data_IF_776044136889
#
_entry.id   IF_776044136889
#
_cell.length_a   1.000
_cell.length_b   1.000
_cell.length_c   1.000
_cell.angle_alpha   90.00
_cell.angle_beta   90.00
_cell.angle_gamma   90.00
#
_symmetry.space_group_name_H-M   'P 1'
#
loop_
_entity.id
_entity.type
_entity.pdbx_description
1 polymer ?
#
# COMPACT_ATOMS: atom_id res chain seq x y z
N UNK A 1 7.26 -4.21 -63.74
CA UNK A 1 7.78 -3.34 -62.47
C UNK A 1 6.48 -2.39 -61.40
N UNK A 2 5.18 -2.35 -61.75
CA UNK A 2 4.14 -2.02 -61.42
C UNK A 2 3.07 -3.16 -60.58
N UNK A 3 3.26 -4.57 -61.18
CA UNK A 3 2.58 -5.47 -60.73
C UNK A 3 3.21 -6.10 -59.32
N UNK A 4 4.57 -6.07 -59.41
CA UNK A 4 5.42 -6.55 -58.24
C UNK A 4 5.39 -5.70 -57.24
N UNK A 5 5.31 -4.04 -57.46
CA UNK A 5 5.15 -3.12 -56.49
C UNK A 5 3.75 -3.31 -55.62
N UNK A 6 2.78 -3.75 -56.63
CA UNK A 6 1.01 -4.41 -56.05
C UNK A 6 1.16 -5.51 -54.86
N UNK A 7 2.24 -6.48 -55.80
CA UNK A 7 2.23 -7.93 -54.84
C UNK A 7 3.02 -7.46 -53.28
N UNK A 8 4.00 -7.06 -53.53
CA UNK A 8 4.84 -6.79 -52.44
C UNK A 8 3.83 -5.93 -51.25
N UNK A 9 3.22 -4.72 -51.75
CA UNK A 9 2.26 -3.84 -50.72
C UNK A 9 0.68 -4.55 -50.11
N UNK A 10 0.20 -5.31 -50.77
CA UNK A 10 -0.57 -6.65 -50.35
C UNK A 10 -0.27 -7.63 -49.52
N UNK A 11 1.18 -8.11 -49.68
CA UNK A 11 1.89 -8.90 -49.02
C UNK A 11 2.50 -8.95 -47.60
N UNK A 12 2.05 -7.10 -47.60
CA UNK A 12 2.90 -6.55 -46.16
C UNK A 12 1.73 -6.15 -45.19
N UNK A 13 0.24 -5.54 -46.12
CA UNK A 13 -0.23 -5.42 -45.38
C UNK A 13 -1.12 -6.91 -44.60
N UNK A 14 -1.36 -7.82 -45.17
CA UNK A 14 -1.96 -9.03 -45.04
C UNK A 14 -1.14 -9.33 -43.88
N UNK A 15 0.17 -9.46 -43.63
CA UNK A 15 0.89 -9.67 -42.76
C UNK A 15 1.05 -8.96 -41.22
N UNK A 16 0.89 -7.42 -41.71
CA UNK A 16 0.59 -6.74 -40.42
C UNK A 16 -1.01 -6.71 -39.76
N UNK A 17 -1.93 -7.25 -40.78
CA UNK A 17 -3.59 -6.88 -40.18
C UNK A 17 -3.64 -8.28 -39.19
N UNK A 18 -2.98 -9.06 -38.76
CA UNK A 18 -2.81 -10.25 -37.88
C UNK A 18 -1.95 -9.97 -36.24
N UNK A 19 -1.16 -9.25 -36.40
CA UNK A 19 -0.26 -8.46 -35.23
C UNK A 19 -1.15 -6.73 -34.88
N UNK A 20 -1.42 -6.52 -35.58
CA UNK A 20 -2.80 -4.49 -35.34
C UNK A 20 -3.46 -5.62 -34.70
N UNK A 21 -4.14 -6.42 -34.98
CA UNK A 21 -5.89 -6.89 -34.28
C UNK A 21 -5.20 -7.24 -33.07
N UNK A 22 -4.40 -8.41 -32.91
CA UNK A 22 -3.87 -9.05 -31.63
C UNK A 22 -3.28 -7.73 -30.80
N UNK A 23 -3.11 -7.33 -31.28
CA UNK A 23 -2.24 -5.54 -30.24
C UNK A 23 -3.72 -5.08 -29.71
N UNK A 24 -4.46 -4.93 -30.79
CA UNK A 24 -6.02 -4.02 -30.20
C UNK A 24 -7.06 -4.76 -29.17
N UNK A 25 -6.62 -6.21 -29.69
CA UNK A 25 -7.50 -6.90 -28.37
C UNK A 25 -6.89 -7.22 -27.14
N UNK A 26 -5.73 -7.58 -26.72
CA UNK A 26 -4.95 -7.37 -25.87
C UNK A 26 -4.92 -5.64 -24.75
N UNK A 27 -4.93 -4.96 -25.41
CA UNK A 27 -5.30 -3.64 -25.27
C UNK A 27 -6.66 -2.97 -24.92
N UNK A 28 -7.82 -3.67 -25.63
CA UNK A 28 -8.97 -3.93 -24.96
C UNK A 28 -9.36 -4.97 -23.69
N UNK A 29 -8.56 -5.58 -23.77
CA UNK A 29 -8.97 -6.46 -22.56
C UNK A 29 -8.15 -5.80 -21.48
N UNK A 30 -6.78 -5.02 -21.66
CA UNK A 30 -6.30 -4.68 -20.57
C UNK A 30 -6.46 -3.16 -20.29
N UNK A 31 -7.92 -2.68 -20.81
CA UNK A 31 -8.73 -1.37 -20.42
C UNK A 31 -9.92 -2.29 -18.99
N UNK A 32 -10.22 -3.16 -20.12
CA UNK A 32 -11.44 -4.18 -19.31
C UNK A 32 -11.21 -4.22 -17.93
N UNK A 33 -9.77 -5.58 -17.96
CA UNK A 33 -9.62 -5.93 -16.77
C UNK A 33 -9.07 -4.67 -15.78
N UNK A 34 -8.80 -3.75 -16.56
CA UNK A 34 -8.80 -2.07 -15.43
C UNK A 34 -9.76 -2.44 -14.73
N UNK A 35 -10.89 -1.47 -15.68
CA UNK A 35 -12.32 -1.33 -15.10
C UNK A 35 -13.10 -2.17 -13.98
N UNK A 36 -12.43 -2.91 -14.23
CA UNK A 36 -12.69 -4.20 -13.08
C UNK A 36 -12.32 -4.20 -12.18
N UNK A 37 -10.84 -3.98 -11.84
CA UNK A 37 -10.13 -3.84 -10.71
C UNK A 37 -10.42 -2.78 -10.18
N UNK A 38 -10.60 -1.56 -11.06
CA UNK A 38 -11.20 0.05 -9.90
C UNK A 38 -12.67 -0.57 -9.63
N UNK A 39 -13.72 -1.07 -10.18
CA UNK A 39 -15.12 -1.39 -9.44
C UNK A 39 -14.71 -2.52 -8.60
N UNK A 40 -13.53 -3.17 -8.26
CA UNK A 40 -13.70 -4.26 -6.91
C UNK A 40 -12.99 -3.03 -6.43
N UNK A 41 -12.17 -2.64 -6.66
CA UNK A 41 -11.34 -2.01 -5.39
C UNK A 41 -12.62 -0.12 -4.65
N UNK A 42 -13.24 -0.21 -5.48
CA UNK A 42 -14.75 1.17 -4.68
C UNK A 42 -15.10 0.53 -3.71
N UNK A 43 -15.83 -0.85 -4.10
CA UNK A 43 -16.88 -2.14 -4.03
C UNK A 43 -16.01 -2.47 -2.40
N UNK A 44 -15.01 -2.57 -2.48
CA UNK A 44 -13.93 -3.37 -0.93
C UNK A 44 -13.79 -1.69 -0.49
N UNK A 45 -13.43 -0.64 -0.54
CA UNK A 45 -13.57 0.55 0.21
C UNK A 45 -14.82 1.01 0.51
N UNK A 46 -15.55 0.96 0.48
CA UNK A 46 -17.33 0.77 0.13
C UNK A 46 -17.46 0.45 1.52
N UNK A 47 -17.54 -1.20 1.34
CA UNK A 47 -17.24 -2.61 2.78
C UNK A 47 -16.89 -1.80 3.83
N UNK A 48 -15.72 -1.47 3.68
CA UNK A 48 -15.01 -1.08 4.52
C UNK A 48 -15.72 -0.27 5.59
N UNK A 49 -15.71 0.92 5.27
CA UNK A 49 -16.85 1.82 5.72
C UNK A 49 -17.83 1.27 6.17
N UNK A 50 -18.86 0.67 5.83
CA UNK A 50 -20.28 0.05 6.32
C UNK A 50 -19.93 -1.20 6.79
N UNK A 51 -18.88 -2.13 7.24
CA UNK A 51 -18.79 -2.59 8.18
C UNK A 51 -18.52 -1.81 9.61
N UNK A 52 -18.08 -1.21 9.48
CA UNK A 52 -18.06 0.33 10.89
C UNK A 52 -19.69 0.58 11.17
N UNK A 53 -20.82 0.53 10.20
CA UNK A 53 -21.81 0.93 10.25
C UNK A 53 -23.11 -0.02 10.37
N UNK A 54 -22.45 -1.63 10.67
CA UNK A 54 -23.14 -2.74 10.64
C UNK A 54 -24.11 -2.78 9.54
N UNK A 55 -23.89 -2.47 8.04
CA UNK A 55 -24.59 -2.44 7.43
C UNK A 55 -24.52 -3.65 6.15
N UNK A 56 -23.78 -4.61 6.80
CA UNK A 56 -22.73 -5.41 5.03
C UNK A 56 -23.73 -6.55 5.37
N UNK A 57 -24.84 -7.11 6.69
CA UNK A 57 -25.50 -8.43 7.02
C UNK A 57 -26.83 -8.33 6.67
N UNK A 58 -27.24 -7.00 5.15
CA UNK A 58 -28.04 -6.90 4.62
C UNK A 58 -27.89 -7.04 2.91
N UNK A 59 -26.56 -6.98 2.78
CA UNK A 59 -25.65 -6.87 1.49
C UNK A 59 -25.60 -8.88 0.84
N UNK A 60 -26.21 -8.94 -0.15
CA UNK A 60 -26.23 -10.12 -0.86
C UNK A 60 -25.03 -9.94 -1.82
N UNK A 61 -24.99 -11.64 -2.82
CA UNK A 61 -23.82 -11.60 -3.99
C UNK A 61 -24.73 -10.39 -5.06
N UNK A 62 -25.90 -10.59 -5.07
CA UNK A 62 -26.58 -9.88 -6.74
C UNK A 62 -26.50 -8.30 -6.19
N UNK A 63 -26.71 -8.36 -5.14
CA UNK A 63 -26.39 -6.97 -4.67
C UNK A 63 -25.28 -6.32 -5.12
N UNK A 64 -24.25 -7.19 -4.51
CA UNK A 64 -22.43 -6.46 -4.55
C UNK A 64 -22.25 -6.28 -6.19
N UNK A 65 -22.92 -6.82 -7.16
CA UNK A 65 -22.93 -7.47 -8.25
C UNK A 65 -23.51 -6.33 -9.27
N UNK A 66 -24.61 -5.44 -8.61
CA UNK A 66 -25.41 -4.98 -9.62
C UNK A 66 -24.66 -3.05 -9.05
N UNK A 67 -23.90 -3.58 -7.59
CA UNK A 67 -23.26 -2.08 -6.66
C UNK A 67 -22.00 -2.09 -7.89
N UNK A 68 -21.04 -3.53 -7.97
CA UNK A 68 -19.67 -3.81 -9.62
C UNK A 68 -19.95 -3.05 -10.87
N UNK A 69 -21.45 -3.62 -10.93
CA UNK A 69 -22.08 -3.11 -12.21
C UNK A 69 -22.30 -1.93 -12.60
N UNK A 70 -22.67 -1.24 -11.88
CA UNK A 70 -23.27 0.39 -11.72
C UNK A 70 -21.87 1.43 -11.69
N UNK A 71 -20.66 0.84 -10.68
CA UNK A 71 -19.40 1.47 -10.78
C UNK A 71 -18.63 1.60 -12.23
N UNK A 72 -18.68 0.09 -12.99
CA UNK A 72 -18.22 -0.07 -13.90
C UNK A 72 -19.07 0.96 -14.94
N UNK A 73 -20.00 0.92 -14.95
CA UNK A 73 -20.44 1.53 -15.94
C UNK A 73 -20.24 3.16 -16.01
N UNK A 74 -20.62 3.71 -14.80
CA UNK A 74 -19.90 5.23 -14.61
C UNK A 74 -18.54 5.62 -15.00
N UNK A 75 -17.40 4.58 -14.57
CA UNK A 75 -15.94 4.42 -14.72
C UNK A 75 -16.39 4.13 -16.91
N UNK A 76 -16.27 3.30 -17.03
CA UNK A 76 -16.89 3.32 -18.72
C UNK A 76 -17.34 4.91 -19.07
N UNK A 77 -17.83 5.35 -18.74
CA UNK A 77 -17.86 6.85 -19.48
C UNK A 77 -16.43 7.59 -19.36
N UNK A 78 -15.75 7.51 -18.40
CA UNK A 78 -14.79 8.53 -18.01
C UNK A 78 -13.61 7.84 -18.74
N UNK A 79 -13.48 6.77 -18.96
CA UNK A 79 -12.31 5.81 -19.29
C UNK A 79 -12.19 6.43 -21.06
N UNK A 80 -13.25 6.39 -21.70
CA UNK A 80 -13.71 7.16 -23.02
C UNK A 80 -12.34 8.56 -22.94
N UNK A 81 -12.86 9.22 -21.99
CA UNK A 81 -11.86 10.31 -22.31
C UNK A 81 -10.43 9.90 -21.98
N UNK A 82 -10.14 9.04 -21.03
CA UNK A 82 -8.93 8.48 -20.70
C UNK A 82 -8.19 7.85 -22.02
N UNK A 83 -8.78 7.18 -22.20
CA UNK A 83 -8.30 6.44 -23.49
C UNK A 83 -7.73 7.34 -24.75
N UNK A 84 -8.31 8.55 -24.74
CA UNK A 84 -8.09 9.88 -25.65
C UNK A 84 -6.42 10.35 -25.67
N UNK A 85 -6.62 10.11 -24.00
CA UNK A 85 -5.31 10.74 -23.68
C UNK A 85 -3.65 9.79 -23.67
N UNK A 86 -4.15 8.49 -22.97
CA UNK A 86 -3.55 7.33 -22.92
C UNK A 86 -3.17 5.81 -23.57
N UNK A 87 -2.25 5.79 -24.50
CA UNK A 87 -2.54 4.64 -25.14
C UNK A 87 -2.43 3.38 -24.13
N UNK A 88 -2.51 3.30 -22.92
CA UNK A 88 -2.78 2.04 -22.08
C UNK A 88 -3.55 2.27 -20.87
N UNK A 89 -3.88 1.32 -20.02
CA UNK A 89 -4.53 1.60 -18.59
C UNK A 89 -3.28 1.51 -17.43
N UNK A 90 -3.49 2.80 -16.71
CA UNK A 90 -2.66 2.47 -15.30
C UNK A 90 -2.41 1.39 -14.76
N UNK A 91 -1.88 0.54 -14.36
CA UNK A 91 -2.00 -0.31 -13.16
C UNK A 91 -1.91 0.59 -11.87
N UNK A 92 -2.93 0.22 -11.13
CA UNK A 92 -3.02 0.42 -10.00
C UNK A 92 -3.17 0.06 -8.74
N UNK A 93 -2.79 -1.34 -8.85
CA UNK A 93 -3.17 -2.43 -8.27
C UNK A 93 -1.86 -2.25 -7.06
N UNK A 94 -1.26 -1.37 -6.50
CA UNK A 94 -0.45 -1.23 -5.77
C UNK A 94 0.70 0.15 -6.22
N UNK A 95 0.20 1.43 -5.37
CA UNK A 95 1.28 2.82 -5.77
C UNK A 95 1.54 2.55 -6.95
N UNK A 96 0.15 3.06 -8.18
CA UNK A 96 0.47 3.28 -9.45
C UNK A 96 1.30 4.02 -10.12
N UNK A 97 1.84 5.07 -9.29
CA UNK A 97 3.04 5.85 -10.59
C UNK A 97 4.08 4.27 -11.19
N UNK A 98 3.84 3.72 -10.54
CA UNK A 98 4.98 2.33 -10.95
C UNK A 98 4.56 1.84 -12.13
N UNK A 99 3.69 1.99 -12.85
CA UNK A 99 3.63 1.03 -14.11
C UNK A 99 3.38 1.16 -15.51
N UNK A 100 3.81 2.86 -15.65
CA UNK A 100 4.33 3.61 -16.24
C UNK A 100 5.40 4.44 -16.75
N UNK A 101 6.16 4.62 -15.19
CA UNK A 101 7.07 4.54 -15.40
C UNK A 101 7.86 3.12 -15.53
N UNK A 102 8.01 2.55 -16.73
CA UNK A 102 9.02 1.55 -17.08
C UNK A 102 10.10 1.58 -15.98
N UNK A 103 10.08 0.72 -15.11
CA UNK A 103 11.85 0.09 -14.62
C UNK A 103 12.92 1.08 -14.42
N UNK A 104 12.87 2.46 -14.18
CA UNK A 104 13.70 2.96 -13.85
C UNK A 104 14.31 3.56 -12.39
N UNK A 105 13.75 3.02 -11.44
CA UNK A 105 13.36 3.12 -10.01
C UNK A 105 13.36 4.66 -9.74
N UNK A 106 13.70 5.27 -8.67
CA UNK A 106 13.30 6.26 -7.76
C UNK A 106 14.70 7.32 -8.63
N UNK A 107 14.09 8.20 -9.26
CA UNK A 107 15.09 9.18 -10.02
C UNK A 107 15.85 9.80 -9.05
N UNK A 108 17.44 10.18 -9.85
CA UNK A 108 19.04 9.80 -8.72
C UNK A 108 18.57 11.54 -8.97
N UNK A 109 19.28 12.36 -8.11
CA UNK A 109 19.92 12.91 -8.07
C UNK A 109 21.45 13.42 -7.93
N UNK A 110 22.41 13.93 -9.17
CA UNK A 110 23.65 14.02 -9.33
C UNK A 110 24.25 15.73 -9.22
N UNK A 111 23.07 16.72 -8.70
CA UNK A 111 23.64 17.42 -9.07
C UNK A 111 24.06 18.15 -7.44
N UNK A 112 24.59 19.73 -7.54
CA UNK A 112 24.51 20.08 -5.96
C UNK A 112 23.84 20.13 -4.90
N UNK A 113 23.54 19.29 -3.38
CA UNK A 113 23.20 19.29 -2.26
C UNK A 113 22.74 20.82 -2.04
N UNK A 114 22.02 21.52 -2.52
CA UNK A 114 21.23 22.59 -2.41
C UNK A 114 19.90 22.81 -2.86
N UNK A 115 19.15 23.64 -1.89
CA UNK A 115 17.66 23.66 -1.83
C UNK A 115 17.38 23.95 -3.40
N UNK A 116 18.00 24.71 -4.30
CA UNK A 116 17.45 25.38 -5.48
C UNK A 116 17.54 24.14 -6.40
N UNK A 117 18.45 23.70 -6.59
CA UNK A 117 18.93 21.96 -7.15
C UNK A 117 17.73 20.98 -6.70
N UNK A 118 17.69 20.73 -5.62
CA UNK A 118 16.59 19.84 -4.79
C UNK A 118 15.27 20.09 -4.86
N UNK A 119 15.07 21.58 -5.30
CA UNK A 119 13.74 21.51 -5.39
C UNK A 119 13.43 21.74 -7.22
N UNK A 120 14.32 22.06 -8.07
CA UNK A 120 14.33 22.33 -9.19
C UNK A 120 14.27 20.87 -9.88
N UNK A 121 14.93 19.50 -9.40
CA UNK A 121 14.69 18.26 -9.42
C UNK A 121 13.56 17.44 -9.52
N UNK A 122 12.91 17.70 -7.78
CA UNK A 122 11.93 16.98 -7.61
C UNK A 122 10.74 17.40 -7.15
N UNK A 123 10.53 18.76 -6.78
CA UNK A 123 9.05 19.27 -6.08
C UNK A 123 8.07 19.41 -6.93
N UNK A 124 7.88 19.17 -8.32
CA UNK A 124 6.98 19.93 -9.51
C UNK A 124 6.30 17.89 -9.26
N UNK A 125 6.96 17.35 -9.20
CA UNK A 125 6.51 15.23 -9.10
C UNK A 125 6.23 15.43 -7.62
N UNK A 126 6.72 16.15 -6.66
CA UNK A 126 6.16 15.82 -4.87
C UNK A 126 4.90 16.45 -4.68
N UNK A 127 4.51 17.98 -5.59
CA UNK A 127 3.36 18.66 -5.40
C UNK A 127 2.63 18.33 -6.09
N UNK A 128 2.84 17.46 -7.63
CA UNK A 128 1.24 16.87 -7.81
C UNK A 128 0.85 15.92 -7.31
N UNK A 129 1.95 14.76 -7.07
CA UNK A 129 1.09 13.82 -6.07
C UNK A 129 0.28 14.11 -5.13
N UNK A 130 1.04 14.96 -4.56
CA UNK A 130 0.56 15.45 -3.00
C UNK A 130 -0.66 15.87 -3.09
N UNK A 131 -0.73 16.92 -4.06
CA UNK A 131 -1.93 17.65 -4.04
C UNK A 131 -3.05 16.40 -4.40
N UNK A 132 -2.71 15.92 -5.27
CA UNK A 132 -3.54 14.36 -5.70
C UNK A 132 -3.77 13.65 -4.65
N UNK A 133 -3.03 13.22 -3.82
CA UNK A 133 -3.56 12.54 -2.33
C UNK A 133 -4.58 13.41 -1.54
N UNK A 134 -3.88 14.54 -1.17
CA UNK A 134 -4.27 14.99 -0.15
C UNK A 134 -5.25 16.24 -0.70
N UNK A 135 -5.57 17.03 -1.62
CA UNK A 135 -5.93 18.29 -1.87
C UNK A 135 -5.29 18.92 -1.97
N UNK A 136 -5.46 20.15 -3.21
CA UNK A 136 -4.53 21.59 -3.09
C UNK A 136 -4.51 22.77 -1.61
N UNK A 137 -5.89 22.62 -0.87
CA UNK A 137 -6.05 23.44 0.10
C UNK A 137 -5.06 22.59 1.29
N UNK A 138 -5.07 21.49 1.34
CA UNK A 138 -4.23 20.36 2.54
C UNK A 138 -2.11 21.21 2.33
N UNK A 139 -2.44 20.30 1.34
CA UNK A 139 -0.52 21.04 0.36
C UNK A 139 -0.09 22.45 1.28
N UNK A 140 -1.47 23.58 0.75
CA UNK A 140 -0.81 24.81 1.12
C UNK A 140 -0.86 25.36 2.39
N UNK A 141 -1.66 24.33 3.11
CA UNK A 141 -1.72 25.01 4.82
C UNK A 141 -0.78 24.33 5.33
N UNK A 142 -0.49 22.78 4.76
CA UNK A 142 1.37 22.72 4.86
C UNK A 142 2.36 23.63 4.46
N UNK A 143 2.26 23.84 3.72
CA UNK A 143 3.70 24.63 2.93
C UNK A 143 3.89 25.92 3.61
N UNK A 144 2.30 26.43 4.33
CA UNK A 144 2.70 27.59 4.43
C UNK A 144 2.70 27.54 5.65
N UNK A 145 2.73 26.52 6.62
CA UNK A 145 3.27 26.46 7.88
C UNK A 145 4.96 25.50 8.37
N UNK A 146 5.27 24.82 7.16
CA UNK A 146 6.14 24.23 7.17
C UNK A 146 7.04 24.05 5.86
N UNK A 147 7.19 25.49 5.57
CA UNK A 147 8.03 25.82 3.91
C UNK A 147 8.90 24.50 3.32
N UNK A 148 8.56 24.08 2.42
CA UNK A 148 9.67 22.92 1.74
C UNK A 148 11.14 23.13 1.50
N UNK A 149 11.23 24.75 1.10
CA UNK A 149 12.77 25.25 1.05
C UNK A 149 13.24 24.95 2.58
N UNK A 150 12.92 25.38 3.44
CA UNK A 150 13.18 25.62 4.91
C UNK A 150 13.71 24.36 5.36
N UNK A 151 12.63 23.57 5.03
CA UNK A 151 12.49 22.36 5.65
C UNK A 151 13.83 21.53 4.91
N UNK A 152 14.20 21.48 3.78
CA UNK A 152 15.42 20.90 2.83
C UNK A 152 16.08 21.91 3.33
N UNK A 153 16.44 23.17 3.32
CA UNK A 153 18.11 23.65 4.03
C UNK A 153 17.76 22.64 5.41
N UNK A 154 16.49 22.97 6.30
CA UNK A 154 17.40 22.42 7.23
C UNK A 154 17.94 20.68 7.74
N UNK A 155 17.17 20.14 6.68
CA UNK A 155 17.95 19.03 6.38
C UNK A 155 19.27 18.92 5.64
N UNK A 156 19.67 19.23 4.69
CA UNK A 156 21.38 20.08 4.56
C UNK A 156 22.04 20.21 5.37
N UNK A 157 21.59 21.55 6.43
CA UNK A 157 22.32 21.40 7.65
C UNK A 157 22.62 20.41 8.25
N UNK A 158 21.92 19.21 8.54
CA UNK A 158 22.10 18.29 9.16
C UNK A 158 22.65 17.36 8.43
N UNK A 159 23.44 17.57 7.65
CA UNK A 159 24.26 16.86 6.39
C UNK A 159 23.40 15.47 5.88
N UNK A 160 22.19 15.90 5.43
CA UNK A 160 21.18 14.85 4.77
C UNK A 160 21.61 14.35 3.37
N UNK A 161 22.10 14.11 2.30
CA UNK A 161 22.21 13.64 1.61
C UNK A 161 20.94 12.90 0.66
N UNK A 162 20.10 13.91 -0.22
CA UNK A 162 18.94 13.43 -0.62
C UNK A 162 19.03 13.31 -2.18
N UNK A 163 19.53 12.02 -2.05
CA UNK A 163 19.93 11.46 -3.84
C UNK A 163 18.74 10.96 -4.44
N UNK A 164 17.86 11.09 -4.20
CA UNK A 164 16.73 10.71 -4.91
C UNK A 164 15.21 11.30 -4.54
N UNK A 165 13.72 11.13 -5.73
CA UNK A 165 13.10 11.12 -5.37
C UNK A 165 11.93 10.81 -4.09
N UNK A 166 12.33 9.33 -3.80
CA UNK A 166 11.90 8.73 -3.02
C UNK A 166 12.21 9.58 -1.72
N UNK A 167 13.99 9.60 -1.63
CA UNK A 167 14.38 10.30 -0.29
C UNK A 167 13.41 11.87 -0.19
N UNK A 168 13.67 12.47 -1.54
CA UNK A 168 13.16 13.68 -1.33
C UNK A 168 11.26 13.91 -0.42
N UNK A 169 10.89 12.96 -1.29
CA UNK A 169 9.50 12.87 -1.12
C UNK A 169 8.86 12.57 0.49
N UNK A 170 9.92 11.16 1.11
CA UNK A 170 9.69 10.83 2.18
C UNK A 170 10.24 11.72 3.30
N UNK A 171 11.13 12.68 3.03
CA UNK A 171 11.63 13.49 3.82
C UNK A 171 10.47 14.83 4.09
N UNK A 172 9.69 15.17 2.97
CA UNK A 172 8.70 16.30 2.88
C UNK A 172 7.51 15.70 3.75
N UNK A 173 7.63 14.35 3.72
CA UNK A 173 6.16 14.18 3.85
C UNK A 173 6.14 13.78 5.72
N UNK A 174 7.15 13.81 5.67
CA UNK A 174 7.30 14.52 7.65
C UNK A 174 6.92 15.60 8.07
N UNK A 175 6.70 16.22 7.42
CA UNK A 175 5.98 18.10 7.52
C UNK A 175 4.99 17.71 8.15
N UNK A 176 3.96 16.81 7.37
CA UNK A 176 2.74 16.50 7.67
C UNK A 176 2.63 15.72 9.03
N UNK A 177 3.62 14.89 9.64
CA UNK A 177 3.79 14.41 11.23
C UNK A 177 4.28 15.09 11.78
N UNK A 178 4.66 16.08 11.45
CA UNK A 178 5.30 17.20 12.37
C UNK A 178 3.90 17.76 12.85
N UNK A 179 3.18 18.36 11.55
CA UNK A 179 2.20 18.85 12.22
C UNK A 179 1.35 18.74 12.64
N UNK A 180 0.68 16.98 12.69
CA UNK A 180 0.04 16.05 13.77
C UNK A 180 0.61 15.64 14.82
N UNK A 181 1.99 16.09 15.18
CA UNK A 181 2.52 15.80 16.45
C UNK A 181 2.49 17.13 17.19
N UNK A 182 2.14 18.14 16.79
CA UNK A 182 2.47 19.45 17.27
C UNK A 182 0.60 20.01 18.23
N UNK A 183 -0.50 19.23 17.39
CA UNK A 183 -1.40 19.43 18.51
C UNK A 183 -1.84 17.90 19.50
N UNK A 184 -0.60 17.50 20.12
CA UNK A 184 -0.38 16.20 20.22
C UNK A 184 -0.07 15.99 21.73
N UNK A 185 0.07 16.75 22.81
CA UNK A 185 1.06 17.36 23.82
C UNK A 185 1.70 15.56 24.62
N UNK A 186 0.39 14.64 24.36
CA UNK A 186 0.67 13.30 25.00
C UNK A 186 1.76 12.91 24.05
N UNK A 187 1.81 12.88 22.58
CA UNK A 187 3.10 12.28 21.96
C UNK A 187 4.34 12.95 22.26
N UNK A 188 4.65 13.85 22.07
CA UNK A 188 5.83 14.47 22.80
C UNK A 188 6.37 14.48 24.69
N UNK A 189 5.50 14.20 25.10
CA UNK A 189 5.89 14.18 26.62
C UNK A 189 5.84 12.84 27.22
N UNK A 190 5.25 12.19 26.26
CA UNK A 190 5.52 10.61 27.34
C UNK A 190 6.45 9.80 27.07
N UNK A 191 7.57 10.20 25.78
CA UNK A 191 8.70 9.40 25.50
C UNK A 191 8.71 8.24 24.46
N UNK A 192 7.79 8.43 23.89
CA UNK A 192 6.92 7.57 22.21
C UNK A 192 8.23 8.25 21.60
N UNK A 193 8.50 7.20 20.22
CA UNK A 193 9.49 7.07 19.18
C UNK A 193 10.48 7.18 19.01
N UNK A 194 11.19 6.54 20.76
CA UNK A 194 12.46 6.59 21.21
C UNK A 194 12.93 7.91 21.20
N UNK A 195 11.84 9.35 21.51
CA UNK A 195 12.32 10.39 21.91
C UNK A 195 12.17 10.92 23.01
N UNK A 196 13.16 11.19 23.87
CA UNK A 196 13.04 10.97 24.91
C UNK A 196 11.75 12.81 25.62
N UNK A 197 11.53 12.21 26.66
CA UNK A 197 10.05 12.97 27.02
C UNK A 197 10.53 14.49 26.90
N UNK A 198 9.96 15.96 26.20
CA UNK A 198 10.38 17.07 26.48
C UNK A 198 8.96 18.16 26.88
N UNK A 199 9.13 18.88 27.53
CA UNK A 199 8.11 20.14 27.75
C UNK A 199 7.31 21.61 26.51
N UNK A 200 8.43 21.16 25.63
CA UNK A 200 8.78 22.41 24.43
C UNK A 200 8.70 21.50 23.02
N UNK A 201 7.50 21.88 22.10
CA UNK A 201 7.68 20.97 20.74
C UNK A 201 8.61 21.48 20.00
N UNK A 202 9.00 22.22 19.93
CA UNK A 202 10.64 23.18 18.99
C UNK A 202 11.55 22.12 19.35
N UNK A 203 11.79 21.92 20.73
CA UNK A 203 12.67 20.72 20.98
C UNK A 203 12.27 19.02 20.61
N UNK A 204 10.92 18.67 20.94
CA UNK A 204 10.82 17.62 19.88
C UNK A 204 10.72 17.54 19.05
N UNK A 205 10.28 18.50 18.28
CA UNK A 205 10.02 18.75 16.62
C UNK A 205 11.54 18.38 16.04
N UNK A 206 12.75 19.02 16.44
CA UNK A 206 14.03 18.83 16.35
C UNK A 206 14.34 17.48 16.91
N UNK A 207 14.39 16.56 17.63
CA UNK A 207 14.42 15.43 18.25
C UNK A 207 13.81 14.50 17.16
N UNK A 208 12.74 14.79 16.35
CA UNK A 208 11.99 13.59 15.98
C UNK A 208 12.60 13.79 14.80
N UNK A 209 12.55 14.87 14.38
CA UNK A 209 13.76 14.91 12.54
C UNK A 209 14.82 14.34 12.63
N UNK A 210 15.70 14.79 13.43
CA UNK A 210 17.17 13.72 14.05
C UNK A 210 16.33 12.49 14.04
N UNK A 211 15.86 12.18 14.57
CA UNK A 211 15.18 10.86 15.27
C UNK A 211 14.82 10.11 13.78
N UNK A 212 14.25 10.65 12.90
CA UNK A 212 13.48 9.77 11.60
C UNK A 212 14.97 10.21 10.82
N UNK A 213 15.76 11.20 10.60
CA UNK A 213 16.96 11.26 9.32
C UNK A 213 17.68 10.50 10.02
N UNK A 214 18.12 9.37 11.62
CA UNK A 214 18.89 8.93 11.57
C UNK A 214 18.26 7.15 11.25
N UNK A 215 17.12 7.09 11.21
CA UNK A 215 16.72 5.70 10.95
C UNK A 215 16.35 5.59 9.71
N UNK A 216 16.15 6.52 8.63
CA UNK A 216 16.35 6.66 7.39
C UNK A 216 18.03 6.11 6.98
N UNK A 217 18.85 6.66 8.02
CA UNK A 217 20.08 6.45 7.68
C UNK A 217 20.72 4.93 7.58
N UNK A 218 19.77 4.25 8.81
CA UNK A 218 20.11 2.76 9.45
C UNK A 218 19.08 1.91 8.03
N UNK A 219 18.35 2.38 7.85
CA UNK A 219 17.59 1.71 6.45
C UNK A 219 18.45 1.47 5.34
N UNK A 220 19.11 2.84 4.70
CA UNK A 220 19.88 3.25 3.69
C UNK A 220 21.03 1.77 3.91
N UNK A 221 21.68 2.28 5.28
CA UNK A 221 23.16 1.54 5.73
C UNK A 221 22.61 -0.13 4.89
N UNK A 222 21.60 -0.52 5.71
CA UNK A 222 21.43 -2.01 5.32
C UNK A 222 21.06 -2.35 3.97
N UNK A 223 20.69 -1.80 3.58
CA UNK A 223 20.12 -1.80 1.78
C UNK A 223 21.18 -1.91 1.09
N UNK A 224 22.30 -0.98 1.17
CA UNK A 224 23.60 -1.02 0.75
C UNK A 224 24.57 -2.32 1.10
N UNK A 225 24.49 -2.61 2.31
CA UNK A 225 25.03 -4.20 2.76
C UNK A 225 24.21 -5.56 2.05
N UNK A 226 22.93 -5.47 2.33
CA UNK A 226 22.41 -6.39 1.90
C UNK A 226 21.00 -6.19 0.96
N UNK A 227 21.32 -6.09 -0.55
CA UNK A 227 20.64 -5.98 -1.57
C UNK A 227 18.77 -6.11 -1.24
N UNK A 228 19.16 -7.65 -0.87
CA UNK A 228 17.52 -8.89 -0.76
C UNK A 228 17.00 -8.05 0.87
N UNK A 229 17.48 -7.26 1.20
CA UNK A 229 16.64 -6.15 2.20
C UNK A 229 15.37 -5.67 1.87
N UNK A 230 14.33 -5.77 1.92
CA UNK A 230 12.96 -5.18 1.26
C UNK A 230 12.35 -3.47 2.59
N UNK A 231 13.02 -3.93 3.51
CA UNK A 231 12.28 -2.93 4.67
C UNK A 231 12.86 -2.90 5.75
N UNK A 232 11.90 -3.11 7.09
CA UNK A 232 12.30 -3.32 8.19
C UNK A 232 11.42 -2.56 9.18
N UNK A 233 11.67 -2.56 10.52
CA UNK A 233 11.06 -1.91 11.81
C UNK A 233 12.31 -1.31 12.72
N UNK A 234 12.35 -0.91 13.52
CA UNK A 234 12.91 -0.29 14.19
C UNK A 234 11.80 -0.21 16.00
N UNK A 235 13.30 -1.47 16.93
CA UNK A 235 12.82 -2.33 18.23
C UNK A 235 13.58 -1.73 19.00
N UNK A 236 13.91 -2.99 20.06
CA UNK A 236 14.90 -2.81 21.43
C UNK A 236 15.02 -1.65 21.90
N UNK A 237 15.86 -1.98 23.03
CA UNK A 237 15.93 -0.86 24.07
C UNK A 237 15.63 0.89 23.29
N UNK A 238 15.08 1.68 23.82
CA UNK A 238 14.60 3.13 23.41
C UNK A 238 14.41 2.93 21.77
N UNK A 239 13.80 2.07 21.11
CA UNK A 239 13.79 1.99 19.76
C UNK A 239 15.15 1.78 18.75
N UNK A 240 16.10 1.93 19.25
CA UNK A 240 17.60 2.17 18.40
C UNK A 240 18.30 0.32 17.78
N UNK A 241 17.36 -0.06 17.53
CA UNK A 241 17.72 -1.42 16.62
C UNK A 241 16.94 -1.54 15.60
N UNK A 242 17.40 -1.41 13.95
CA UNK A 242 16.57 -1.80 12.94
C UNK A 242 16.61 -2.56 12.49
N UNK A 243 15.63 -3.57 12.84
CA UNK A 243 15.50 -5.38 12.22
C UNK A 243 14.78 -5.12 10.72
N UNK A 244 15.92 -5.48 9.91
CA UNK A 244 15.59 -5.44 8.19
C UNK A 244 15.18 -6.69 8.38
N UNK A 245 13.75 -6.30 6.90
CA UNK A 245 12.87 -7.13 5.93
C UNK A 245 13.64 -7.84 5.42
N UNK A 246 13.89 -9.57 5.03
CA UNK A 246 14.63 -10.03 3.71
C UNK A 246 13.34 -11.45 3.84
N UNK A 247 13.78 -12.28 2.56
CA UNK A 247 13.14 -13.70 2.35
C UNK A 247 13.95 -14.30 3.46
N UNK A 248 12.76 -15.16 3.74
CA UNK A 248 13.51 -16.25 5.05
C UNK A 248 13.21 -15.55 6.37
N UNK A 249 13.60 -14.06 6.77
CA UNK A 249 13.67 -13.93 7.80
C UNK A 249 11.87 -13.40 8.48
N UNK A 250 11.80 -13.95 9.97
CA UNK A 250 10.81 -14.10 10.29
C UNK A 250 11.32 -13.23 12.27
N UNK A 251 10.64 -11.84 12.55
CA UNK A 251 10.57 -11.78 13.80
C UNK A 251 9.56 -12.29 14.52
N UNK A 252 9.53 -12.74 15.85
CA UNK A 252 8.47 -13.39 16.59
C UNK A 252 8.80 -12.64 17.80
N UNK A 253 7.72 -11.44 18.22
CA UNK A 253 7.28 -10.95 19.01
C UNK A 253 6.91 -11.73 20.25
N UNK A 254 7.51 -11.39 21.95
CA UNK A 254 6.67 -12.56 22.34
C UNK A 254 7.11 -11.84 23.74
N UNK A 255 5.09 -12.03 24.49
CA UNK A 255 4.34 -11.54 26.18
C UNK A 255 3.74 -12.30 26.04
N UNK A 256 4.74 -13.50 26.84
CA UNK A 256 4.10 -14.33 27.82
C UNK A 256 3.73 -14.82 26.70
N UNK A 257 1.99 -15.19 26.61
CA UNK A 257 1.19 -16.47 25.67
C UNK A 257 1.01 -15.21 24.27
N UNK A 258 0.84 -13.93 24.60
CA UNK A 258 0.65 -12.83 23.37
C UNK A 258 1.73 -13.33 22.79
N UNK A 259 1.51 -12.97 21.01
CA UNK A 259 2.84 -12.92 20.22
C UNK A 259 2.43 -11.90 19.49
N UNK A 260 3.23 -11.40 18.42
CA UNK A 260 3.04 -10.54 16.90
C UNK A 260 4.41 -11.36 16.16
N UNK A 261 3.54 -11.41 14.69
CA UNK A 261 4.71 -11.74 13.69
C UNK A 261 5.21 -10.26 13.12
N UNK A 262 6.54 -10.45 12.20
CA UNK A 262 6.88 -9.26 11.64
C UNK A 262 8.08 -9.98 9.89
N UNK A 263 8.43 -9.62 9.02
CA UNK A 263 8.51 -10.30 7.98
C UNK A 263 8.03 -10.79 7.24
N UNK A 264 8.29 -11.95 6.53
CA UNK A 264 7.93 -13.15 5.57
C UNK A 264 6.51 -13.21 6.68
N UNK A 265 5.64 -13.84 5.75
CA UNK A 265 4.50 -14.64 6.28
C UNK A 265 4.48 -15.59 6.39
N UNK A 266 4.61 -16.42 7.96
CA UNK A 266 4.50 -17.52 7.59
C UNK A 266 2.53 -18.33 7.44
N UNK A 267 2.52 -19.23 6.76
CA UNK A 267 1.32 -20.12 7.10
C UNK A 267 0.43 -20.43 8.02
N UNK A 268 -0.26 -20.70 8.61
CA UNK A 268 -1.13 -21.09 9.61
C UNK A 268 -0.48 -22.17 10.46
N UNK A 269 -0.46 -23.20 9.55
CA UNK A 269 0.48 -24.16 10.41
C UNK A 269 1.77 -23.81 10.63
N UNK A 270 2.30 -23.66 9.72
CA UNK A 270 4.09 -23.26 10.30
C UNK A 270 3.71 -21.85 11.58
N UNK A 271 3.32 -21.05 11.80
CA UNK A 271 2.69 -20.22 12.67
C UNK A 271 2.73 -21.34 14.14
N UNK A 272 1.95 -22.09 13.76
CA UNK A 272 0.94 -23.25 15.07
C UNK A 272 2.32 -23.83 15.38
N UNK A 273 2.90 -24.71 14.21
CA UNK A 273 3.92 -25.66 14.95
C UNK A 273 5.16 -24.56 15.50
N UNK A 274 5.80 -23.66 14.47
CA UNK A 274 6.64 -22.51 15.33
C UNK A 274 6.39 -22.70 16.85
N UNK A 275 5.14 -21.85 17.08
CA UNK A 275 4.67 -21.60 18.84
C UNK A 275 4.36 -22.85 19.46
N UNK A 276 3.82 -24.04 19.31
CA UNK A 276 3.65 -25.10 19.91
C UNK A 276 4.81 -26.06 20.07
N UNK A 277 5.41 -25.83 19.14
CA UNK A 277 6.58 -27.27 19.70
C UNK A 277 7.98 -26.32 19.25
N UNK A 278 8.27 -25.45 19.04
CA UNK A 278 9.29 -24.94 18.56
C UNK A 278 10.14 -25.01 17.40
N UNK A 279 8.98 -25.56 16.38
CA UNK A 279 9.91 -25.90 15.11
C UNK A 279 9.44 -25.03 14.23
N UNK A 280 11.06 -24.53 13.80
CA UNK A 280 11.68 -23.94 12.91
C UNK A 280 11.20 -23.92 10.83
N UNK A 281 10.20 -23.48 10.66
CA UNK A 281 10.40 -23.88 9.54
C UNK A 281 11.41 -23.70 8.32
N UNK A 282 11.36 -24.93 7.17
CA UNK A 282 12.31 -24.69 6.44
C UNK A 282 12.76 -23.71 5.93
N UNK A 283 13.85 -23.46 5.35
CA UNK A 283 14.27 -22.17 4.65
C UNK A 283 14.04 -20.85 5.55
N UNK A 284 13.44 -20.60 6.51
CA UNK A 284 13.18 -19.49 7.47
C UNK A 284 14.52 -19.21 9.10
N UNK A 285 14.62 -18.50 9.03
CA UNK A 285 15.36 -17.92 10.06
C UNK A 285 14.31 -17.03 11.10
N UNK A 286 14.39 -17.98 12.26
CA UNK A 286 13.20 -16.93 13.15
C UNK A 286 14.11 -15.79 13.92
N UNK A 287 13.52 -15.02 14.74
CA UNK A 287 14.39 -14.47 15.59
C UNK A 287 13.46 -13.81 16.61
N UNK A 288 13.66 -14.26 18.18
CA UNK A 288 12.77 -14.13 18.74
C UNK A 288 13.08 -12.73 19.47
N UNK A 289 11.61 -11.73 19.70
CA UNK A 289 11.71 -10.41 20.37
C UNK A 289 11.37 -10.83 21.50
N UNK A 290 11.41 -9.99 22.99
CA UNK A 290 10.75 -9.74 23.82
C UNK A 290 9.55 -8.69 23.68
N UNK A 291 8.68 -8.60 25.12
CA UNK A 291 7.35 -7.34 24.52
C UNK A 291 7.89 -5.87 24.49
N UNK A 292 9.40 -5.59 24.94
CA UNK A 292 10.14 -4.63 24.69
C UNK A 292 11.06 -4.21 22.88
N UNK A 293 10.57 -5.86 22.70
CA UNK A 293 11.45 -5.76 21.00
C UNK A 293 12.95 -5.80 21.38
N UNK A 294 13.38 -6.74 22.23
CA UNK A 294 14.59 -6.72 22.36
C UNK A 294 14.92 -8.07 22.04
N UNK A 295 16.05 -8.26 21.52
CA UNK A 295 16.73 -9.61 20.84
C UNK A 295 16.65 -10.59 22.36
N UNK A 296 15.86 -11.93 22.00
CA UNK A 296 16.53 -12.64 23.20
C UNK A 296 17.60 -13.84 22.16
N UNK A 297 18.19 -14.15 23.47
CA UNK A 297 19.68 -15.37 22.94
C UNK A 297 19.03 -16.79 23.17
N UNK A 298 17.40 -16.88 23.33
CA UNK A 298 17.23 -18.11 23.47
C UNK A 298 15.96 -18.26 22.74
N UNK A 299 15.08 -18.70 22.20
CA UNK A 299 13.53 -19.51 22.07
C UNK A 299 12.79 -19.33 23.26
N UNK A 300 11.63 -18.58 23.11
CA UNK A 300 10.81 -18.61 24.29
C UNK A 300 10.33 -20.26 24.57
N UNK A 301 9.50 -20.30 25.42
CA UNK A 301 8.79 -21.58 25.39
C UNK A 301 7.72 -21.93 25.15
N UNK A 302 7.50 -23.11 24.06
CA UNK A 302 6.35 -23.13 23.56
C UNK A 302 5.08 -22.96 24.17
N UNK A 303 3.73 -22.53 23.40
CA UNK A 303 2.69 -22.35 24.12
C UNK A 303 2.12 -23.66 24.10
N UNK A 304 1.26 -23.83 25.09
CA UNK A 304 0.56 -25.36 24.99
C UNK A 304 -0.47 -24.93 24.15
N UNK A 305 -0.73 -26.32 23.02
CA UNK A 305 -1.87 -26.32 21.77
C UNK A 305 -2.83 -25.59 22.34
N UNK A 306 -3.42 -25.59 23.43
CA UNK A 306 -4.79 -25.50 24.22
C UNK A 306 -4.93 -23.90 24.62
N UNK A 307 -4.09 -23.06 25.00
CA UNK A 307 -3.37 -22.05 25.11
C UNK A 307 -3.37 -20.93 23.59
N UNK A 308 -3.01 -21.55 22.91
CA UNK A 308 -2.90 -21.00 21.54
C UNK A 308 -4.00 -20.66 20.38
N UNK A 309 -4.71 -22.00 20.82
CA UNK A 309 -6.53 -21.92 20.05
C UNK A 309 -7.13 -20.81 20.55
N UNK A 310 -6.91 -20.21 21.78
CA UNK A 310 -7.62 -18.97 22.37
C UNK A 310 -7.34 -18.08 21.73
N UNK A 311 -6.08 -17.62 20.87
CA UNK A 311 -5.73 -16.66 20.77
C UNK A 311 -6.07 -16.16 19.10
N UNK A 312 -6.99 -17.25 18.75
CA UNK A 312 -7.50 -17.27 17.63
C UNK A 312 -6.66 -18.01 16.61
N UNK A 313 -5.16 -18.01 16.70
CA UNK A 313 -4.81 -19.03 15.42
C UNK A 313 -5.71 -20.21 15.59
N UNK A 314 -6.08 -20.05 14.01
CA UNK A 314 -6.30 -21.93 13.85
C UNK A 314 -5.70 -23.07 14.23
N UNK A 315 -6.30 -23.64 15.17
CA UNK A 315 -5.55 -25.54 15.22
C UNK A 315 -5.81 -25.75 14.39
N UNK A 316 -5.16 -27.33 14.10
CA UNK A 316 -5.36 -28.39 12.97
C UNK A 316 -6.76 -28.67 12.89
N UNK A 317 -6.99 -29.26 11.76
CA UNK A 317 -6.00 -30.22 11.08
C UNK A 317 -6.10 -29.31 9.62
N UNK A 318 -4.48 -29.07 9.50
CA UNK A 318 -4.04 -28.76 8.30
C UNK A 318 -4.00 -29.42 7.50
N UNK A 319 -3.72 -30.63 8.08
CA UNK A 319 -4.30 -32.31 6.72
C UNK A 319 -4.26 -33.09 7.74
N UNK A 320 -6.22 -33.41 7.65
CA UNK A 320 -6.74 -34.94 8.59
C UNK A 320 -6.98 -35.72 6.74
N UNK A 321 -6.46 -35.75 6.19
CA UNK A 321 -6.08 -37.04 5.52
C UNK A 321 -4.87 -37.56 6.06
N UNK A 322 -5.58 -38.55 6.50
CA UNK A 322 -5.08 -39.75 7.44
C UNK A 322 -4.29 -40.65 6.10
N UNK A 323 -3.20 -40.92 7.05
CA UNK A 323 -1.98 -42.01 5.86
C UNK A 323 -2.88 -43.15 4.78
N UNK A 324 -4.40 -43.23 5.32
CA UNK A 324 -5.11 -44.18 4.62
C UNK A 324 -6.44 -43.44 3.40
N UNK A 325 -6.02 -42.31 3.32
CA UNK A 325 -7.46 -41.30 2.71
C UNK A 325 -8.56 -41.21 3.12
N UNK A 326 -9.08 -41.30 4.82
CA UNK A 326 -10.43 -40.69 5.12
C UNK A 326 -9.99 -39.92 5.89
N UNK A 327 -11.22 -38.73 5.46
CA UNK A 327 -11.12 -37.39 5.83
C UNK A 327 -11.94 -37.73 7.66
N UNK A 328 -11.32 -36.48 8.25
CA UNK A 328 -11.94 -36.70 9.51
C UNK A 328 -13.18 -36.18 9.51
N UNK A 329 -14.10 -36.57 10.39
CA UNK A 329 -14.83 -36.01 10.74
C UNK A 329 -14.99 -34.67 11.91
N UNK A 330 -15.16 -33.40 11.54
CA UNK A 330 -15.36 -32.12 12.51
C UNK A 330 -16.28 -32.61 13.00
N UNK A 331 -16.23 -32.47 14.56
CA UNK A 331 -17.42 -32.69 15.88
C UNK A 331 -18.57 -32.21 15.16
N UNK A 332 -20.05 -33.14 15.29
CA UNK A 332 -21.06 -32.32 15.04
C UNK A 332 -21.97 -31.55 15.69
N UNK A 333 -21.73 -30.24 15.34
CA UNK A 333 -22.75 -29.35 16.27
C UNK A 333 -24.06 -29.80 16.56
N UNK A 334 -24.39 -29.74 17.93
CA UNK A 334 -25.50 -29.56 18.46
C UNK A 334 -26.10 -28.53 17.94
N UNK A 335 -27.69 -28.73 17.03
CA UNK A 335 -28.44 -27.61 16.80
C UNK A 335 -29.20 -27.26 17.88
N UNK A 336 -29.27 -25.89 18.78
CA UNK A 336 -30.26 -25.44 19.60
C UNK A 336 -31.13 -24.87 18.60
N UNK A 337 -32.30 -25.15 18.97
CA UNK A 337 -33.37 -24.51 18.18
C UNK A 337 -33.97 -22.97 18.76
N UNK A 338 -33.41 -21.95 17.63
CA UNK A 338 -33.98 -20.84 17.98
C UNK A 338 -34.74 -20.17 17.09
N UNK A 339 -36.39 -19.78 17.20
CA UNK A 339 -36.78 -19.64 16.53
C UNK A 339 -36.69 -17.96 15.57
N UNK A 340 -36.47 -17.55 14.21
CA UNK A 340 -36.19 -16.36 13.43
C UNK A 340 -37.59 -15.78 13.42
N UNK A 341 -37.54 -14.95 13.86
CA UNK A 341 -38.35 -13.64 13.06
C UNK A 341 -37.94 -13.45 11.97
N UNK A 342 -38.76 -13.24 10.98
CA UNK A 342 -38.89 -12.50 9.78
C UNK A 342 -39.29 -11.65 9.67
N UNK A 343 -38.06 -10.12 10.14
CA UNK A 343 -38.67 -9.03 9.17
C UNK A 343 -39.22 -8.89 7.78
N UNK A 344 -40.19 -8.77 7.43
CA UNK A 344 -40.11 -8.81 6.21
C UNK A 344 -39.98 -7.01 5.27
N UNK A 345 -39.03 -6.74 5.04
CA UNK A 345 -38.94 -5.34 4.37
C UNK A 345 -39.11 -5.41 3.19
N UNK A 346 -40.96 -4.80 3.28
CA UNK A 346 -41.50 -5.07 1.67
C UNK A 346 -41.55 -4.28 0.34
N UNK A 347 -40.44 -2.99 0.23
CA UNK A 347 -40.21 -2.32 -0.69
C UNK A 347 -38.13 -2.16 -0.32
N UNK A 348 -37.33 -2.74 -1.17
CA UNK A 348 -36.21 -2.62 -1.21
C UNK A 348 -36.06 -0.83 -1.98
N UNK A 349 -36.50 -1.08 -2.93
CA UNK A 349 -36.84 0.01 -3.69
C UNK A 349 -36.49 1.23 -3.24
N UNK A 350 -37.23 1.47 -1.90
CA UNK A 350 -36.91 3.35 -1.37
C UNK A 350 -35.77 3.22 -0.16
N UNK A 351 -34.88 2.28 -0.17
CA UNK A 351 -33.51 2.15 0.49
C UNK A 351 -32.74 2.40 -0.96
N UNK A 352 -32.90 2.38 -2.25
CA UNK A 352 -31.46 2.32 -3.54
C UNK A 352 -31.76 3.81 -4.17
N UNK A 353 -32.84 4.68 -3.72
CA UNK A 353 -32.75 6.45 -4.25
C UNK A 353 -31.49 6.62 -3.39
N UNK A 354 -31.70 6.57 -1.76
CA UNK A 354 -31.38 7.44 -1.23
C UNK A 354 -29.80 7.37 -1.05
N UNK A 355 -29.34 5.67 -1.09
CA UNK A 355 -27.99 5.06 -1.19
C UNK A 355 -27.43 5.63 -2.69
N UNK A 356 -28.34 5.60 -3.95
CA UNK A 356 -27.73 5.97 -5.22
C UNK A 356 -27.42 6.72 -5.21
N UNK A 357 -28.07 8.24 -4.61
CA UNK A 357 -28.24 9.43 -4.94
C UNK A 357 -26.79 10.19 -3.78
N UNK A 358 -26.66 9.79 -2.98
CA UNK A 358 -25.08 9.89 -2.17
C UNK A 358 -23.83 9.07 -2.30
N UNK A 359 -24.05 7.98 -3.24
CA UNK A 359 -23.39 6.88 -3.79
C UNK A 359 -22.73 8.20 -5.42
N UNK A 360 -23.87 8.56 -5.92
CA UNK A 360 -23.81 9.25 -7.64
C UNK A 360 -22.56 10.93 -7.01
N UNK A 361 -23.31 11.08 -5.84
CA UNK A 361 -22.70 12.47 -5.54
C UNK A 361 -21.29 12.34 -4.92
N UNK A 362 -21.00 11.05 -4.28
CA UNK A 362 -19.67 10.96 -3.47
C UNK A 362 -18.58 10.31 -4.67
N UNK A 363 -19.06 9.54 -5.67
CA UNK A 363 -17.89 8.88 -6.80
C UNK A 363 -17.95 9.95 -7.75
N UNK A 364 -19.18 10.83 -8.22
CA UNK A 364 -18.72 11.81 -9.42
C UNK A 364 -17.75 12.63 -8.41
N UNK A 365 -17.79 12.84 -7.65
CA UNK A 365 -16.78 14.10 -6.39
C UNK A 365 -15.48 13.09 -6.14
N UNK A 366 -15.07 11.95 -6.28
CA UNK A 366 -13.86 10.71 -6.28
C UNK A 366 -13.15 11.15 -7.95
N UNK A 367 -14.55 10.66 -8.64
CA UNK A 367 -14.03 10.70 -10.13
C UNK A 367 -13.90 11.95 -10.74
N UNK A 368 -14.38 12.79 -10.31
CA UNK A 368 -14.32 14.31 -11.08
C UNK A 368 -12.88 14.88 -10.39
N UNK A 369 -12.22 15.07 -9.22
CA UNK A 369 -11.39 15.19 -8.76
C UNK A 369 -9.99 14.32 -9.76
N UNK A 370 -10.37 13.26 -10.15
CA UNK A 370 -9.27 12.37 -10.72
C UNK A 370 -9.10 13.15 -12.27
N UNK A 371 -10.49 13.79 -12.92
CA UNK A 371 -10.22 13.67 -14.80
C UNK A 371 -9.39 15.40 -14.23
N UNK A 372 -9.92 16.17 -13.47
CA UNK A 372 -9.89 18.16 -13.70
C UNK A 372 -8.18 18.05 -13.90
N UNK A 373 -7.78 17.89 -14.00
CA UNK A 373 -6.04 18.23 -14.24
C UNK A 373 -4.58 17.71 -14.44
N UNK A 374 -5.14 16.92 -15.64
CA UNK A 374 -3.74 16.03 -16.17
C UNK A 374 -2.59 17.12 -16.68
N UNK A 375 -1.25 16.76 -16.61
CA UNK A 375 0.08 17.89 -16.71
C UNK A 375 -0.06 17.90 -18.39
N UNK A 376 0.81 18.64 -18.73
CA UNK A 376 1.03 19.10 -20.03
C UNK A 376 1.93 18.32 -20.40
N UNK A 377 2.23 17.60 -21.27
CA UNK A 377 3.30 16.66 -21.56
C UNK A 377 4.21 17.78 -22.53
N UNK A 378 5.35 17.39 -22.24
CA UNK A 378 6.91 18.04 -22.49
C UNK A 378 6.84 17.14 -23.69
N UNK A 379 7.21 18.07 -25.12
CA UNK A 379 7.80 17.27 -26.07
C UNK A 379 9.47 16.71 -25.65
N UNK A 380 10.17 15.93 -25.72
CA UNK A 380 11.11 15.62 -25.80
C UNK A 380 11.58 15.74 -27.01
N UNK A 381 12.73 17.20 -27.07
CA UNK A 381 13.50 17.18 -28.62
C UNK A 381 14.30 15.96 -28.71
N UNK A 382 14.31 15.47 -29.93
CA UNK A 382 15.13 14.34 -30.46
C UNK A 382 16.55 14.62 -29.83
N UNK A 383 17.00 13.75 -28.97
CA UNK A 383 18.54 13.72 -28.70
C UNK A 383 19.36 13.95 -29.58
N UNK A 384 19.98 15.14 -30.10
CA UNK A 384 21.10 15.39 -30.94
C UNK A 384 22.30 14.18 -30.83
N UNK A 385 22.54 13.36 -31.42
CA UNK A 385 23.59 12.34 -31.47
C UNK A 385 25.00 12.89 -31.68
N UNK A 386 25.91 14.01 -31.04
CA UNK A 386 27.08 14.55 -31.52
C UNK A 386 27.56 14.00 -30.45
#
# INVERSE_FOLDING_TARGET
MKTTLYSIITLFVVLTLPFAQKTSDALTNAWNDWLDRQADWIVVDALEEWQERDLIAELDESMLTSIRSGIRAQLKTQITETKKKYASPYDMNGYGIEATIENTGPRKHFGPQTVDALMESFHEEYSTVRQYIYGEVHLKELDAKYPPDEWIQMLLDKEVAIADSDFYSRFLSMRESVVNLENKPEEWTSGKHGISPTNDFHTYRNAFVNRKVWEYQQMRAAFLTDPNIIGGFFGGPETQTFFPYKSGRVYVKRDGDKFAFSGEKLSPKQQFELLSKGIIPEGHEIIYLDENSNLLDKPPVPISPEALLKTGIPGPPWDEIAPNGRASKAPSEKTTTGEHFQVRVEHPDRLITPISRIWETRITRKVKNQVQDPRPVFEVPPRDDR
#
